data_IF_882779454910
#
_entry.id   IF_882779454910
#
_cell.length_a   1.000
_cell.length_b   1.000
_cell.length_c   1.000
_cell.angle_alpha   90.00
_cell.angle_beta   90.00
_cell.angle_gamma   90.00
#
_symmetry.space_group_name_H-M   'P 1'
#
loop_
_entity.id
_entity.type
_entity.pdbx_description
1 polymer ?
#
# COMPACT_ATOMS: atom_id res chain seq x y z
N UNK A 1 4.52 -69.61 -37.74
CA UNK A 1 4.01 -68.71 -38.07
C UNK A 1 4.87 -67.28 -38.77
N UNK A 2 3.90 -66.67 -39.83
CA UNK A 2 4.49 -65.78 -41.12
C UNK A 2 5.30 -64.94 -40.60
N UNK A 3 6.51 -64.63 -41.45
CA UNK A 3 6.93 -63.53 -41.23
C UNK A 3 6.45 -62.29 -41.54
N UNK A 4 5.31 -62.26 -42.77
CA UNK A 4 3.97 -61.37 -42.69
C UNK A 4 3.34 -60.74 -41.64
N UNK A 5 2.86 -61.57 -40.55
CA UNK A 5 1.83 -61.97 -39.75
C UNK A 5 2.32 -61.06 -38.49
N UNK A 6 3.88 -61.55 -38.09
CA UNK A 6 4.57 -60.71 -37.52
C UNK A 6 4.50 -59.33 -37.57
N UNK A 7 5.39 -59.14 -38.32
CA UNK A 7 5.30 -57.66 -38.95
C UNK A 7 4.22 -56.80 -38.94
N UNK A 8 2.86 -57.42 -39.56
CA UNK A 8 2.00 -56.63 -39.73
C UNK A 8 1.22 -56.38 -37.71
N UNK A 9 1.67 -57.23 -36.92
CA UNK A 9 1.00 -57.56 -35.92
C UNK A 9 1.96 -56.23 -34.91
N UNK A 10 3.27 -56.04 -35.25
CA UNK A 10 4.35 -55.06 -34.39
C UNK A 10 3.77 -53.82 -34.84
N UNK A 11 3.59 -53.46 -36.20
CA UNK A 11 3.11 -52.24 -36.65
C UNK A 11 1.36 -51.60 -35.63
N UNK A 12 0.83 -52.57 -35.93
CA UNK A 12 -0.45 -52.65 -35.03
C UNK A 12 -0.45 -52.38 -34.01
N UNK A 13 0.72 -52.78 -33.23
CA UNK A 13 0.58 -52.41 -31.94
C UNK A 13 1.19 -51.08 -31.63
N UNK A 14 2.69 -51.10 -32.71
CA UNK A 14 3.08 -49.36 -32.77
C UNK A 14 2.00 -48.53 -33.01
N UNK A 15 0.98 -48.87 -33.67
CA UNK A 15 -0.03 -47.48 -34.03
C UNK A 15 -0.41 -47.31 -32.66
N UNK A 16 -1.15 -48.44 -32.23
CA UNK A 16 -1.83 -48.26 -30.76
C UNK A 16 -1.03 -47.55 -29.62
N UNK A 17 0.14 -48.35 -29.35
CA UNK A 17 0.59 -47.15 -28.50
C UNK A 17 1.07 -46.23 -28.96
N UNK A 18 1.61 -45.61 -30.10
CA UNK A 18 1.50 -43.90 -30.91
C UNK A 18 0.64 -43.01 -30.57
N UNK A 19 -0.66 -44.00 -30.94
CA UNK A 19 -1.50 -43.11 -30.82
C UNK A 19 -2.42 -42.70 -29.33
N UNK A 20 -2.42 -43.84 -28.54
CA UNK A 20 -2.65 -43.70 -26.67
C UNK A 20 -1.49 -42.83 -25.93
N UNK A 21 -0.24 -42.75 -26.67
CA UNK A 21 0.69 -41.28 -26.44
C UNK A 21 0.72 -39.80 -26.92
N UNK A 22 -0.10 -40.20 -27.97
CA UNK A 22 -0.74 -38.87 -28.51
C UNK A 22 -1.33 -38.24 -28.43
N UNK A 23 -2.78 -39.13 -28.17
CA UNK A 23 -4.13 -38.54 -27.10
C UNK A 23 -3.58 -38.12 -25.55
N UNK A 24 -3.00 -38.89 -24.83
CA UNK A 24 -2.42 -38.65 -23.56
C UNK A 24 -1.81 -37.12 -23.19
N UNK A 25 -0.97 -37.36 -24.71
CA UNK A 25 0.27 -35.73 -24.59
C UNK A 25 -0.38 -34.25 -25.17
N UNK A 26 -1.48 -34.71 -25.71
CA UNK A 26 -2.63 -33.82 -26.65
C UNK A 26 -3.19 -32.70 -25.25
N UNK A 27 -3.58 -33.11 -24.38
CA UNK A 27 -4.09 -32.30 -23.26
C UNK A 27 -3.17 -31.15 -22.38
N UNK A 28 -1.86 -31.98 -22.42
CA UNK A 28 -1.03 -30.94 -21.99
C UNK A 28 -0.38 -30.30 -22.58
N UNK A 29 -0.63 -29.85 -23.98
CA UNK A 29 -0.56 -28.52 -24.97
C UNK A 29 -1.66 -27.80 -24.73
N UNK A 30 -2.88 -28.48 -24.60
CA UNK A 30 -3.94 -27.10 -24.12
C UNK A 30 -3.75 -26.35 -22.91
N UNK A 31 -3.00 -26.77 -21.42
CA UNK A 31 -3.05 -26.50 -21.01
C UNK A 31 -1.66 -25.26 -20.53
N UNK A 32 -1.28 -25.43 -21.65
CA UNK A 32 0.33 -24.83 -21.68
C UNK A 32 -0.78 -22.97 -22.51
N UNK A 33 -1.13 -23.49 -23.38
CA UNK A 33 -2.82 -22.33 -23.94
C UNK A 33 -3.36 -21.51 -22.84
N UNK A 34 -3.57 -22.22 -21.61
CA UNK A 34 -4.27 -21.40 -20.89
C UNK A 34 -3.27 -21.16 -19.85
N UNK A 35 -2.37 -21.32 -19.47
CA UNK A 35 -1.36 -21.05 -18.61
C UNK A 35 -1.10 -19.43 -19.36
N UNK A 36 -0.31 -19.50 -20.65
CA UNK A 36 -0.06 -18.08 -21.22
C UNK A 36 -1.28 -17.30 -21.00
N UNK A 37 -2.31 -17.43 -21.60
CA UNK A 37 -3.42 -16.41 -21.25
C UNK A 37 -3.86 -15.90 -20.21
N UNK A 38 -3.51 -17.11 -19.01
CA UNK A 38 -3.77 -16.71 -17.50
C UNK A 38 -2.43 -15.52 -17.36
N UNK A 39 -1.24 -15.86 -17.72
CA UNK A 39 0.02 -14.24 -17.34
C UNK A 39 -0.44 -13.81 -18.09
N UNK A 40 -1.02 -13.34 -19.50
CA UNK A 40 -1.48 -12.50 -20.24
C UNK A 40 -2.53 -11.22 -19.29
N UNK A 41 -3.33 -12.20 -19.34
CA UNK A 41 -4.25 -11.33 -18.21
C UNK A 41 -4.29 -11.24 -17.19
N UNK A 42 -3.44 -11.58 -16.42
CA UNK A 42 -2.55 -10.72 -15.17
C UNK A 42 -1.90 -9.91 -15.20
N UNK A 43 -0.71 -9.79 -16.13
CA UNK A 43 -0.18 -8.73 -17.09
C UNK A 43 -1.05 -7.38 -17.41
N UNK A 44 -2.19 -7.46 -18.53
CA UNK A 44 -2.95 -6.55 -18.47
C UNK A 44 -3.45 -6.22 -17.24
N UNK A 45 -3.97 -6.73 -16.31
CA UNK A 45 -4.60 -6.19 -15.39
C UNK A 45 -3.87 -5.57 -13.81
N UNK A 46 -2.40 -5.77 -13.98
CA UNK A 46 -1.38 -4.98 -13.41
C UNK A 46 -1.44 -3.56 -14.40
N UNK A 47 -0.53 -3.63 -15.87
CA UNK A 47 -1.17 -2.30 -16.33
C UNK A 47 -1.99 -1.82 -16.43
N UNK A 48 -3.17 -2.14 -16.17
CA UNK A 48 -4.55 -1.12 -16.06
C UNK A 48 -4.69 -0.35 -14.74
N UNK A 49 -4.07 -1.62 -13.34
CA UNK A 49 -4.07 -1.17 -12.48
C UNK A 49 -2.68 0.12 -12.30
N UNK A 50 -1.74 0.03 -13.18
CA UNK A 50 -0.61 1.03 -12.87
C UNK A 50 -1.19 2.81 -13.81
N UNK A 51 -1.85 2.21 -14.67
CA UNK A 51 -2.62 3.28 -15.14
C UNK A 51 -3.79 3.76 -14.33
N UNK A 52 -4.08 3.29 -13.98
CA UNK A 52 -5.26 4.02 -13.01
C UNK A 52 -4.88 4.81 -12.01
N UNK A 53 -3.76 4.28 -11.11
CA UNK A 53 -3.11 4.71 -10.47
C UNK A 53 -2.33 6.34 -11.03
N UNK A 54 -1.95 6.33 -11.59
CA UNK A 54 -1.03 7.10 -12.62
C UNK A 54 -2.10 8.29 -13.25
N UNK A 55 -3.24 8.23 -13.68
CA UNK A 55 -4.29 8.50 -13.81
C UNK A 55 -5.12 9.58 -12.39
N UNK A 56 -5.01 8.88 -11.47
CA UNK A 56 -5.42 9.14 -9.57
C UNK A 56 -4.57 10.22 -9.56
N UNK A 57 -3.27 9.87 -9.52
CA UNK A 57 -1.87 11.43 -8.69
C UNK A 57 -1.99 11.91 -9.61
N UNK A 58 -2.14 12.23 -11.10
CA UNK A 58 -2.30 12.79 -11.47
C UNK A 58 -3.37 14.59 -11.54
N UNK A 59 -4.68 13.88 -11.65
CA UNK A 59 -5.84 14.40 -11.15
C UNK A 59 -5.77 14.70 -9.40
N UNK A 60 -5.39 13.78 -8.58
CA UNK A 60 -4.82 14.66 -7.26
C UNK A 60 -3.81 15.45 -7.30
N UNK A 61 -2.40 15.61 -7.93
CA UNK A 61 -1.94 16.86 -7.99
C UNK A 61 -2.83 18.15 -8.85
N UNK A 62 -3.49 18.07 -9.65
CA UNK A 62 -4.40 19.24 -10.04
C UNK A 62 -5.50 19.42 -9.04
N UNK A 63 -5.55 18.59 -8.45
CA UNK A 63 -6.62 19.31 -6.97
C UNK A 63 -6.14 19.70 -6.10
N UNK A 64 -4.90 19.29 -6.00
CA UNK A 64 -3.46 19.81 -4.59
C UNK A 64 -3.28 21.03 -5.78
N UNK A 65 -3.06 21.61 -6.43
CA UNK A 65 -2.60 22.96 -7.00
C UNK A 65 -3.75 23.66 -6.81
N UNK A 66 -4.87 23.38 -7.44
CA UNK A 66 -6.51 24.46 -7.13
C UNK A 66 -6.55 24.81 -6.27
N UNK A 67 -6.13 23.84 -4.89
CA UNK A 67 -6.44 24.27 -3.56
C UNK A 67 -5.36 25.22 -2.84
N UNK A 68 -3.60 24.93 -3.53
CA UNK A 68 -2.80 26.28 -3.09
C UNK A 68 -2.99 27.46 -3.57
N UNK A 69 -4.06 26.81 -5.24
CA UNK A 69 -4.09 28.86 -5.81
C UNK A 69 -5.10 29.01 -4.98
N UNK A 70 -6.31 28.80 -4.73
CA UNK A 70 -7.41 29.19 -3.36
C UNK A 70 -6.66 29.69 -2.24
N UNK A 71 -5.97 28.72 -1.61
CA UNK A 71 -5.38 29.20 -0.43
C UNK A 71 -4.45 31.06 -0.31
N UNK A 72 -3.76 30.89 -1.55
CA UNK A 72 -2.96 31.92 -2.13
C UNK A 72 -3.87 33.16 -1.77
N UNK A 73 -5.38 32.92 -2.68
CA UNK A 73 -6.12 33.92 -3.09
C UNK A 73 -6.77 34.65 -1.85
N UNK A 74 -7.13 33.79 -0.99
CA UNK A 74 -7.87 33.99 0.64
C UNK A 74 -6.48 34.63 1.20
N UNK A 75 -5.20 33.96 1.05
CA UNK A 75 -4.20 35.12 1.80
C UNK A 75 -3.76 36.33 1.35
N UNK A 76 -4.19 36.59 0.37
CA UNK A 76 -3.88 38.00 -0.99
C UNK A 76 -5.13 38.43 -0.23
N UNK A 77 -6.15 38.07 -0.49
CA UNK A 77 -7.20 38.94 0.50
C UNK A 77 -7.28 39.67 1.65
N UNK A 78 -6.83 38.52 2.80
CA UNK A 78 -6.59 39.06 4.17
C UNK A 78 -5.60 40.01 4.26
N UNK A 79 -4.14 40.21 3.62
CA UNK A 79 -3.21 41.08 3.46
C UNK A 79 -3.73 42.20 3.01
N UNK A 80 -4.54 42.31 1.75
CA UNK A 80 -5.34 43.84 1.61
C UNK A 80 -6.64 43.75 2.39
N UNK A 81 -7.32 43.49 3.14
CA UNK A 81 -8.21 43.79 3.56
C UNK A 81 -7.52 44.22 5.28
N UNK A 82 -6.52 43.10 6.28
CA UNK A 82 -5.77 43.35 6.89
C UNK A 82 -4.76 44.96 6.60
N UNK A 83 -4.56 45.54 4.98
CA UNK A 83 -3.97 46.77 4.98
C UNK A 83 -4.88 47.94 4.95
N UNK A 84 -6.37 47.60 4.32
CA UNK A 84 -7.16 48.46 4.36
C UNK A 84 -8.04 48.51 5.70
N UNK A 85 -7.71 47.88 6.96
CA UNK A 85 -8.83 48.13 8.13
C UNK A 85 -7.81 48.41 9.19
N UNK A 86 -6.54 48.05 8.76
CA UNK A 86 -5.65 48.41 10.56
C UNK A 86 -5.10 49.57 10.08
N UNK A 87 -4.84 50.38 11.28
CA UNK A 87 -4.16 51.32 11.78
C UNK A 87 -2.86 51.45 11.36
N UNK A 88 -1.97 52.23 10.93
CA UNK A 88 -0.70 52.15 10.73
C UNK A 88 0.12 51.22 11.85
N UNK A 89 -0.09 51.35 13.13
CA UNK A 89 0.66 50.33 14.00
C UNK A 89 -0.12 48.92 14.63
N UNK A 90 -0.80 48.64 13.37
CA UNK A 90 -1.58 47.23 13.29
C UNK A 90 -0.37 47.12 11.79
N UNK A 91 -0.64 47.74 11.08
CA UNK A 91 0.30 47.35 9.60
C UNK A 91 1.75 47.02 10.26
N UNK A 92 2.10 47.57 10.24
CA UNK A 92 3.88 47.38 11.21
C UNK A 92 4.01 45.98 11.61
N UNK A 93 3.12 45.81 12.32
CA UNK A 93 3.11 44.00 13.26
C UNK A 93 2.39 43.17 12.47
N UNK A 94 1.27 43.22 11.54
CA UNK A 94 1.31 42.24 10.61
C UNK A 94 2.39 41.76 9.64
N UNK A 95 3.57 43.32 9.13
CA UNK A 95 4.27 42.69 8.31
C UNK A 95 5.21 41.97 8.96
N UNK A 96 5.68 42.49 10.14
CA UNK A 96 6.35 41.58 11.03
C UNK A 96 6.32 40.10 10.88
N UNK A 97 5.07 39.55 10.70
CA UNK A 97 4.64 37.88 11.07
C UNK A 97 4.62 37.58 9.31
N UNK A 98 4.54 38.30 8.64
CA UNK A 98 4.56 37.86 7.19
C UNK A 98 5.30 36.25 7.25
N UNK A 99 4.99 35.21 6.31
CA UNK A 99 5.53 34.17 6.49
C UNK A 99 7.00 34.43 5.11
N UNK A 100 7.35 35.29 4.71
CA UNK A 100 8.19 35.92 3.39
C UNK A 100 9.96 36.26 4.73
N UNK A 101 9.03 36.45 5.51
CA UNK A 101 10.55 37.05 6.59
C UNK A 101 10.99 35.82 7.51
N UNK A 102 10.56 34.43 7.26
CA UNK A 102 11.21 33.21 7.43
C UNK A 102 12.73 33.15 6.91
N UNK A 103 13.81 32.88 7.99
CA UNK A 103 14.92 32.68 7.27
C UNK A 103 15.13 31.52 6.15
N UNK A 104 15.37 31.85 5.10
CA UNK A 104 15.69 30.67 3.78
C UNK A 104 16.55 29.79 4.31
N UNK A 105 16.15 28.47 4.72
CA UNK A 105 17.17 27.78 5.30
C UNK A 105 17.70 26.90 4.13
N UNK A 106 18.75 27.69 3.67
CA UNK A 106 19.27 27.29 2.58
C UNK A 106 19.38 25.47 2.45
N UNK A 107 18.66 24.88 1.16
CA UNK A 107 18.77 23.65 0.57
C UNK A 107 19.69 22.63 0.27
N UNK A 108 20.65 22.86 0.81
CA UNK A 108 22.17 22.66 1.52
C UNK A 108 21.88 20.83 1.99
N UNK A 109 20.50 20.56 2.74
CA UNK A 109 20.45 19.21 2.90
C UNK A 109 19.68 18.57 2.20
N UNK A 110 20.46 17.12 1.42
CA UNK A 110 19.94 16.41 0.32
C UNK A 110 18.19 15.55 0.72
N UNK A 111 17.68 16.66 0.10
CA UNK A 111 16.28 15.50 -0.14
C UNK A 111 16.16 14.25 -0.16
N UNK A 112 16.40 13.59 0.55
CA UNK A 112 16.58 11.73 0.08
C UNK A 112 14.93 11.81 0.31
N UNK A 113 14.67 10.18 -0.62
CA UNK A 113 12.92 10.15 -1.17
C UNK A 113 12.82 9.66 0.66
N UNK A 114 12.06 9.46 1.35
CA UNK A 114 11.58 8.17 1.67
C UNK A 114 11.85 7.12 1.99
N UNK A 115 12.76 6.29 3.02
CA UNK A 115 12.99 5.06 3.01
C UNK A 115 11.78 4.47 2.73
N UNK A 116 11.15 3.91 1.81
CA UNK A 116 9.58 2.98 1.85
C UNK A 116 10.26 1.74 2.42
N UNK A 117 11.49 1.26 3.25
CA UNK A 117 11.70 -0.12 3.28
C UNK A 117 12.67 -0.05 4.79
N UNK A 118 11.85 -0.56 6.09
CA UNK A 118 12.61 -0.33 7.04
C UNK A 118 13.56 -1.33 6.76
N UNK A 119 14.91 -0.45 7.52
CA UNK A 119 16.29 -1.13 7.35
C UNK A 119 16.13 -2.28 7.80
N UNK A 120 17.58 -3.39 6.69
CA UNK A 120 17.48 -4.77 7.05
C UNK A 120 18.07 -5.31 8.51
N UNK A 121 17.70 -4.45 9.86
CA UNK A 121 18.18 -4.20 10.98
C UNK A 121 17.37 -4.00 11.50
N UNK A 122 16.42 -4.94 12.66
CA UNK A 122 15.35 -4.49 13.60
C UNK A 122 14.51 -3.69 12.98
N UNK A 123 13.19 -4.32 12.24
CA UNK A 123 11.99 -3.72 12.43
C UNK A 123 11.45 -3.58 13.94
N UNK A 124 9.94 -3.23 13.79
CA UNK A 124 9.24 -2.58 14.68
C UNK A 124 9.09 -4.44 15.04
N UNK A 125 8.79 -5.17 14.42
CA UNK A 125 9.38 -6.85 14.60
C UNK A 125 10.12 -7.85 14.89
N UNK A 126 10.88 -7.10 15.18
CA UNK A 126 12.28 -7.70 15.74
C UNK A 126 11.65 -8.35 17.22
N UNK A 127 12.35 -9.52 17.70
CA UNK A 127 11.93 -10.40 19.21
C UNK A 127 12.19 -9.24 20.45
N UNK A 128 13.28 -8.64 20.06
CA UNK A 128 13.99 -7.85 20.95
C UNK A 128 13.49 -6.00 20.64
N UNK A 129 12.50 -5.88 20.09
CA UNK A 129 11.62 -4.34 20.09
C UNK A 129 11.08 -4.46 21.07
N UNK A 130 11.53 -3.03 21.95
CA UNK A 130 10.63 -2.82 23.45
C UNK A 130 11.22 -3.63 24.20
N UNK A 131 11.85 -4.47 24.57
CA UNK A 131 12.63 -5.81 25.54
C UNK A 131 13.86 -4.93 26.07
N UNK A 132 13.83 -4.31 27.03
CA UNK A 132 14.74 -3.82 28.06
C UNK A 132 15.18 -4.50 28.53
N UNK A 133 16.11 -5.61 28.28
CA UNK A 133 16.74 -6.51 28.82
C UNK A 133 17.34 -6.68 30.22
N UNK A 134 16.46 -6.49 31.26
CA UNK A 134 16.85 -6.44 32.67
C UNK A 134 18.39 -6.98 32.62
N UNK A 135 19.39 -6.42 32.89
CA UNK A 135 20.70 -7.14 33.87
C UNK A 135 20.15 -8.18 35.14
N UNK A 136 19.58 -8.82 35.07
CA UNK A 136 19.58 -10.30 36.36
C UNK A 136 20.95 -10.30 37.26
N UNK A 137 21.18 -8.95 37.22
CA UNK A 137 22.64 -8.89 37.93
C UNK A 137 22.59 -7.72 39.82
N UNK A 138 22.86 -8.18 40.76
CA UNK A 138 22.81 -7.80 42.07
C UNK A 138 22.94 -6.27 42.10
N UNK A 139 23.43 -5.69 41.26
CA UNK A 139 23.63 -3.89 41.65
C UNK A 139 22.45 -3.29 40.36
N UNK A 140 21.57 -3.34 40.77
CA UNK A 140 20.27 -2.13 40.39
C UNK A 140 20.16 -0.66 41.24
N UNK A 141 20.52 0.65 40.11
CA UNK A 141 20.08 1.72 41.14
C UNK A 141 18.84 2.12 41.09
N UNK A 142 18.13 2.69 41.87
CA UNK A 142 16.90 3.31 42.17
C UNK A 142 16.51 4.25 41.73
N UNK A 143 16.61 4.82 40.59
CA UNK A 143 15.83 6.15 40.17
C UNK A 143 14.69 6.51 40.95
N UNK A 144 14.39 7.13 41.33
CA UNK A 144 13.14 7.60 42.07
C UNK A 144 12.58 9.13 42.00
N UNK A 145 12.90 9.76 40.95
CA UNK A 145 12.42 10.56 40.36
C UNK A 145 12.32 10.86 38.59
N UNK A 146 10.47 10.30 38.57
CA UNK A 146 9.70 11.27 37.75
C UNK A 146 8.74 11.16 37.76
N UNK A 147 7.91 12.05 38.31
CA UNK A 147 6.43 11.75 38.87
C UNK A 147 5.45 12.06 36.88
N UNK A 148 4.50 11.16 36.83
CA UNK A 148 3.51 11.11 35.39
C UNK A 148 2.41 12.28 34.89
N UNK A 149 2.80 11.78 34.19
CA UNK A 149 0.95 11.66 33.72
C UNK A 149 0.74 11.25 32.71
N UNK A 150 -0.50 10.31 32.75
CA UNK A 150 -1.26 9.47 31.61
C UNK A 150 -1.59 9.71 29.67
N UNK A 151 -1.43 8.97 29.04
CA UNK A 151 -1.67 9.70 27.76
C UNK A 151 -1.94 8.34 27.25
N UNK A 152 -3.21 7.56 27.57
CA UNK A 152 -4.24 6.81 26.29
C UNK A 152 -3.86 5.78 25.68
N UNK A 153 -3.14 4.57 26.05
CA UNK A 153 -3.42 3.51 24.47
C UNK A 153 -5.00 3.54 24.21
N UNK A 154 -4.49 3.84 22.89
CA UNK A 154 -5.44 3.12 22.13
C UNK A 154 -5.44 2.02 21.49
N UNK A 155 -6.13 0.72 21.32
CA UNK A 155 -5.98 -0.31 21.26
C UNK A 155 -5.70 -0.46 19.66
N UNK A 156 -5.64 -1.44 18.97
CA UNK A 156 -5.36 -1.43 17.31
C UNK A 156 -6.78 -1.79 16.83
N UNK A 157 -6.60 -1.37 15.77
CA UNK A 157 -8.06 -1.65 15.34
C UNK A 157 -7.66 -3.30 14.00
N UNK A 158 -8.62 -3.85 13.91
CA UNK A 158 -8.82 -5.34 13.63
C UNK A 158 -9.65 -4.63 12.48
N UNK A 159 -9.03 -4.48 10.90
CA UNK A 159 -9.84 -4.99 9.56
C UNK A 159 -9.73 -6.11 9.06
N UNK A 160 -10.00 -7.10 9.22
CA UNK A 160 -10.65 -8.15 8.00
C UNK A 160 -10.74 -9.26 9.44
N UNK A 161 -11.91 -10.11 9.53
CA UNK A 161 -13.21 -10.79 8.57
C UNK A 161 -14.23 -10.98 9.52
N UNK A 162 -14.71 -11.69 9.63
CA UNK A 162 -15.91 -12.48 8.21
C UNK A 162 -17.19 -12.09 7.92
N UNK A 163 -17.71 -12.30 6.84
CA UNK A 163 -18.81 -12.96 6.43
C UNK A 163 -19.61 -13.59 7.03
N UNK A 164 -20.61 -13.29 7.63
CA UNK A 164 -21.60 -14.59 8.30
C UNK A 164 -23.00 -14.13 7.84
N UNK A 165 -23.13 -14.76 6.49
CA UNK A 165 -24.79 -14.63 6.16
C UNK A 165 -25.71 -15.80 7.09
N UNK A 166 -26.73 -15.28 7.93
CA UNK A 166 -27.73 -15.70 8.12
C UNK A 166 -29.16 -15.02 8.40
N UNK A 167 -30.15 -14.84 6.99
CA UNK A 167 -31.53 -14.04 6.51
C UNK A 167 -32.06 -15.46 7.26
N UNK A 168 -32.51 -14.96 8.44
CA UNK A 168 -33.89 -15.68 8.90
C UNK A 168 -34.82 -14.12 8.96
N UNK A 169 -35.64 -14.38 8.08
CA UNK A 169 -36.98 -13.78 8.47
C UNK A 169 -37.62 -14.47 9.22
N UNK A 170 -38.64 -14.11 10.10
CA UNK A 170 -39.16 -14.11 10.68
C UNK A 170 -40.80 -13.07 11.14
N UNK A 171 -41.76 -13.07 10.97
CA UNK A 171 -42.39 -11.87 11.09
C UNK A 171 -42.99 -11.78 12.10
N UNK A 172 -42.68 -11.03 13.26
CA UNK A 172 -43.38 -10.09 14.28
C UNK A 172 -44.80 -9.60 13.83
N UNK A 173 -45.63 -10.74 13.61
CA UNK A 173 -47.03 -10.79 13.96
C UNK A 173 -47.37 -9.34 15.07
N UNK A 174 -48.49 -8.28 15.11
CA UNK A 174 -49.49 -8.12 15.79
C UNK A 174 -48.89 -6.31 16.80
N UNK A 175 -49.40 -5.15 16.17
CA UNK A 175 -50.37 -4.78 16.81
C UNK A 175 -50.72 -3.41 15.98
#
# INVERSE_FOLDING_TARGET
>A
MDMLTTGVLSFAAGVIVGAGLLFWLLPARRQAGQLIRDRDEARQALEHYRSQVDDHFLHTAELVNDMTQAYRTVHEHLSKGAQALCSEGGRKRAAAKSLDSAPNRDNSDPINPPLDYAPSAQGTLAEDFGLRRKPEGPFEPVDVDNPTPDAIVEPPRDYAEGMDDNNEDSPRKDK
#
